data_IF_404490707610
#
_entry.id   IF_404490707610
#
_cell.length_a   1.000
_cell.length_b   1.000
_cell.length_c   1.000
_cell.angle_alpha   90.00
_cell.angle_beta   90.00
_cell.angle_gamma   90.00
#
_symmetry.space_group_name_H-M   'P 1'
#
loop_
_entity.id
_entity.type
_entity.pdbx_description
1 polymer ?
#
# COMPACT_ATOMS: atom_id res chain seq x y z
N UNK A 1 14.61 4.90 -7.51
CA UNK A 1 15.73 6.43 -7.87
C UNK A 1 16.22 6.34 -8.70
N UNK A 2 16.73 7.53 -9.57
CA UNK A 2 16.77 7.73 -10.96
C UNK A 2 17.53 6.98 -11.66
N UNK A 3 17.57 6.32 -12.54
CA UNK A 3 18.41 5.67 -13.56
C UNK A 3 18.61 6.67 -14.54
N UNK A 4 18.13 7.71 -14.45
CA UNK A 4 18.54 9.01 -15.21
C UNK A 4 19.60 9.87 -14.53
N UNK A 5 19.75 9.57 -13.38
CA UNK A 5 20.90 10.18 -12.38
C UNK A 5 21.86 9.41 -12.70
N UNK A 6 22.04 8.25 -12.34
CA UNK A 6 23.46 7.17 -13.23
C UNK A 6 23.72 7.81 -14.64
N UNK A 7 22.79 8.46 -15.04
CA UNK A 7 23.38 8.31 -16.22
C UNK A 7 23.65 9.92 -16.64
N UNK A 8 23.39 10.91 -15.77
CA UNK A 8 23.76 12.12 -16.49
C UNK A 8 25.06 12.23 -15.66
N UNK A 9 25.50 11.22 -14.43
CA UNK A 9 26.53 10.93 -13.65
C UNK A 9 27.63 10.57 -14.86
N UNK A 10 27.43 9.08 -15.78
CA UNK A 10 27.95 8.84 -16.66
C UNK A 10 27.97 10.09 -17.42
N UNK A 11 27.44 10.63 -18.12
CA UNK A 11 27.69 11.65 -19.24
C UNK A 11 28.03 12.73 -18.83
N UNK A 12 28.50 13.28 -17.51
CA UNK A 12 29.42 13.78 -16.80
C UNK A 12 30.78 13.55 -17.13
N UNK A 13 30.59 12.46 -16.42
CA UNK A 13 32.11 11.46 -16.38
C UNK A 13 32.97 11.58 -18.05
N UNK A 14 32.07 11.23 -19.20
CA UNK A 14 32.15 11.17 -20.45
C UNK A 14 32.37 12.22 -21.28
N UNK A 15 32.49 13.30 -20.94
CA UNK A 15 32.05 14.73 -21.67
C UNK A 15 33.11 14.50 -22.30
N UNK A 16 34.75 14.19 -21.59
CA UNK A 16 35.74 14.63 -22.15
C UNK A 16 36.27 13.56 -23.48
N UNK A 17 35.66 12.66 -23.42
CA UNK A 17 35.75 11.58 -24.07
C UNK A 17 35.18 11.47 -25.75
N UNK A 18 34.37 12.48 -25.87
CA UNK A 18 33.20 12.73 -27.12
C UNK A 18 32.34 11.77 -26.63
N UNK A 19 32.43 10.56 -26.26
CA UNK A 19 31.01 9.16 -26.27
C UNK A 19 29.71 10.38 -25.58
N UNK A 20 28.61 10.37 -25.93
CA UNK A 20 27.42 10.35 -25.25
C UNK A 20 26.82 9.33 -24.93
N UNK A 21 26.46 8.90 -23.46
CA UNK A 21 25.26 7.43 -23.66
C UNK A 21 23.99 8.42 -23.96
N UNK A 22 23.02 7.92 -24.76
CA UNK A 22 21.63 8.56 -24.76
C UNK A 22 20.73 8.46 -24.12
N UNK A 23 20.14 9.35 -23.20
CA UNK A 23 19.20 9.37 -22.55
C UNK A 23 17.87 8.17 -23.08
N UNK A 24 17.77 6.85 -22.99
CA UNK A 24 16.47 6.75 -23.47
C UNK A 24 15.70 6.27 -22.09
N UNK A 25 14.47 5.84 -22.33
CA UNK A 25 13.60 5.61 -20.97
C UNK A 25 13.54 4.26 -20.59
N UNK A 26 14.02 3.01 -21.22
CA UNK A 26 14.70 1.64 -20.97
C UNK A 26 16.01 1.38 -21.22
N UNK A 27 17.03 1.15 -20.05
CA UNK A 27 18.42 0.44 -20.69
C UNK A 27 18.51 -0.92 -20.24
N UNK A 28 19.02 -1.70 -21.03
CA UNK A 28 19.64 -2.77 -21.22
C UNK A 28 21.06 -2.99 -20.99
N UNK A 29 21.55 -3.73 -19.61
CA UNK A 29 23.01 -3.79 -19.31
C UNK A 29 23.61 -4.21 -20.78
N UNK A 30 23.36 -4.97 -21.68
CA UNK A 30 24.15 -5.19 -22.74
C UNK A 30 24.31 -3.78 -23.44
N UNK A 31 23.55 -2.60 -24.09
CA UNK A 31 23.73 -1.64 -24.67
C UNK A 31 25.20 -0.94 -23.52
N UNK A 32 25.08 -0.90 -22.25
CA UNK A 32 26.22 -0.36 -21.73
C UNK A 32 27.88 -1.14 -21.73
N UNK A 33 27.49 -2.22 -21.73
CA UNK A 33 28.42 -3.70 -22.31
C UNK A 33 28.83 -3.10 -23.71
N UNK A 34 28.16 -3.03 -24.65
CA UNK A 34 28.62 -2.62 -25.58
C UNK A 34 29.13 -1.31 -25.71
N UNK A 35 28.70 -0.52 -25.44
CA UNK A 35 29.58 1.08 -24.89
C UNK A 35 30.51 0.51 -24.43
N UNK A 36 31.45 -0.04 -23.36
CA UNK A 36 32.01 -0.31 -23.11
C UNK A 36 33.26 -0.61 -23.91
N UNK A 37 32.80 -1.88 -24.51
CA UNK A 37 33.99 -2.47 -25.76
C UNK A 37 33.84 -1.19 -26.96
N UNK A 38 33.18 -0.50 -27.00
CA UNK A 38 33.20 0.30 -28.37
C UNK A 38 34.16 1.61 -27.95
N UNK A 39 34.27 2.25 -26.51
CA UNK A 39 35.32 2.28 -25.93
C UNK A 39 36.42 2.00 -25.94
N UNK A 40 36.46 0.65 -25.43
CA UNK A 40 37.94 0.31 -25.11
C UNK A 40 38.65 0.19 -27.17
N UNK A 41 37.75 -0.19 -27.76
CA UNK A 41 38.44 -0.03 -28.95
C UNK A 41 38.92 1.03 -29.27
N UNK A 42 38.08 2.47 -29.42
CA UNK A 42 38.47 3.78 -29.86
C UNK A 42 39.98 4.30 -29.54
N UNK A 43 39.93 3.67 -27.54
CA UNK A 43 41.26 3.80 -27.09
C UNK A 43 41.89 3.07 -27.15
N UNK A 44 41.54 2.11 -27.85
CA UNK A 44 43.08 1.23 -28.14
C UNK A 44 43.46 0.38 -26.21
N UNK A 45 42.16 0.56 -25.98
CA UNK A 45 42.67 0.38 -24.31
C UNK A 45 43.63 -1.29 -24.40
N UNK A 46 44.54 -1.46 -24.00
CA UNK A 46 44.98 -2.44 -23.44
C UNK A 46 44.73 -3.26 -22.00
N UNK A 47 44.05 -4.43 -21.91
CA UNK A 47 43.39 -4.63 -20.67
C UNK A 47 44.14 -5.31 -19.60
N UNK A 48 45.24 -5.63 -20.07
CA UNK A 48 46.72 -6.28 -19.76
C UNK A 48 47.01 -5.86 -18.94
N UNK A 49 47.50 -4.21 -19.05
CA UNK A 49 48.15 -2.95 -18.86
C UNK A 49 47.09 -2.58 -17.50
N UNK A 50 46.23 -2.90 -16.82
CA UNK A 50 45.10 -2.43 -15.88
C UNK A 50 46.41 -2.40 -14.60
N UNK A 51 46.15 -1.48 -13.92
CA UNK A 51 46.74 -1.31 -12.28
C UNK A 51 45.54 -1.52 -11.60
N UNK A 52 46.42 -2.07 -9.85
CA UNK A 52 44.97 -2.29 -9.32
C UNK A 52 45.79 -2.13 -7.62
N UNK A 53 45.22 -1.74 -6.64
CA UNK A 53 45.91 -1.61 -5.38
C UNK A 53 45.82 0.11 -4.59
N UNK A 54 46.73 -0.13 -3.52
CA UNK A 54 47.27 1.08 -2.67
C UNK A 54 48.48 1.61 -4.10
N UNK A 55 48.86 3.32 -3.93
CA UNK A 55 49.87 3.54 -4.42
C UNK A 55 49.88 3.56 -6.35
N UNK A 56 49.30 2.64 -6.69
CA UNK A 56 49.07 2.68 -7.99
C UNK A 56 47.63 3.47 -8.82
N UNK A 57 47.83 3.93 -9.70
CA UNK A 57 47.17 5.12 -10.08
C UNK A 57 46.48 4.97 -11.25
N UNK A 58 45.49 4.34 -11.42
CA UNK A 58 44.58 3.71 -13.08
C UNK A 58 44.76 5.13 -13.84
N UNK A 59 44.47 5.05 -14.91
CA UNK A 59 44.49 5.74 -15.95
C UNK A 59 43.18 6.61 -16.27
N UNK A 60 43.13 7.60 -16.41
CA UNK A 60 41.11 7.93 -16.80
C UNK A 60 40.89 6.85 -17.63
N UNK A 61 41.13 6.43 -18.75
CA UNK A 61 40.56 5.50 -20.16
C UNK A 61 40.40 4.32 -18.56
N UNK A 62 41.09 3.68 -17.98
CA UNK A 62 40.84 2.63 -17.03
C UNK A 62 39.61 2.58 -16.46
N UNK A 63 39.85 3.89 -15.45
CA UNK A 63 38.54 4.16 -15.10
C UNK A 63 37.09 4.33 -14.94
N UNK A 64 37.11 4.79 -16.44
CA UNK A 64 36.06 4.96 -17.12
C UNK A 64 35.31 4.06 -18.16
N UNK A 65 36.17 2.96 -18.26
CA UNK A 65 36.06 1.28 -18.89
C UNK A 65 35.61 0.82 -17.80
N UNK A 66 36.45 0.50 -16.34
CA UNK A 66 35.52 -0.26 -15.74
C UNK A 66 34.21 0.52 -14.51
N UNK A 67 34.29 1.47 -14.80
CA UNK A 67 32.99 2.22 -14.42
C UNK A 67 31.92 1.93 -14.85
N UNK A 68 31.79 2.00 -16.62
CA UNK A 68 30.93 1.41 -17.29
C UNK A 68 30.44 -0.05 -17.62
N UNK A 69 31.58 -1.07 -16.81
CA UNK A 69 31.25 -2.11 -16.86
C UNK A 69 30.70 -2.15 -15.21
N UNK A 70 30.78 -1.59 -14.33
CA UNK A 70 30.49 -1.86 -12.65
C UNK A 70 28.84 -1.02 -13.01
N UNK A 71 28.54 -0.07 -13.89
CA UNK A 71 27.34 -0.22 -13.80
C UNK A 71 26.49 -0.89 -14.66
N UNK A 72 26.87 -1.12 -15.90
CA UNK A 72 26.15 -2.47 -16.48
C UNK A 72 26.09 -3.70 -15.61
N UNK A 73 27.03 -4.05 -14.74
CA UNK A 73 26.61 -4.90 -13.39
C UNK A 73 25.55 -4.51 -12.03
N UNK A 74 25.52 -3.16 -11.69
CA UNK A 74 24.85 -2.46 -10.88
C UNK A 74 23.45 -3.06 -11.84
N UNK A 75 23.12 -2.77 -12.99
CA UNK A 75 21.78 -2.64 -13.71
C UNK A 75 21.43 -3.87 -13.55
N UNK A 76 22.13 -5.00 -14.05
CA UNK A 76 22.05 -6.35 -13.85
C UNK A 76 21.21 -7.12 -12.61
N UNK A 77 21.98 -6.31 -11.77
CA UNK A 77 21.45 -6.81 -10.33
C UNK A 77 20.09 -5.96 -9.77
N UNK A 78 20.13 -4.69 -10.22
CA UNK A 78 18.72 -4.04 -10.48
C UNK A 78 17.62 -5.42 -10.95
N UNK A 79 17.70 -5.39 -12.06
CA UNK A 79 17.13 -5.98 -13.00
C UNK A 79 16.41 -7.52 -12.39
N UNK A 80 17.66 -8.31 -11.79
CA UNK A 80 17.33 -9.19 -10.91
C UNK A 80 16.24 -8.93 -9.57
N UNK A 81 16.65 -7.55 -9.08
CA UNK A 81 15.84 -7.47 -7.91
C UNK A 81 14.46 -6.96 -7.98
N UNK A 82 14.47 -6.09 -9.23
CA UNK A 82 12.96 -6.11 -9.54
C UNK A 82 12.38 -6.98 -10.05
N UNK A 83 12.82 -8.34 -10.67
CA UNK A 83 12.39 -9.18 -11.22
C UNK A 83 12.19 -9.96 -9.84
N UNK A 84 12.86 -10.07 -8.65
CA UNK A 84 12.56 -10.71 -7.36
C UNK A 84 11.20 -9.97 -6.73
N UNK A 85 11.36 -8.45 -6.92
CA UNK A 85 10.14 -8.36 -6.09
C UNK A 85 8.95 -8.04 -6.44
N UNK A 86 8.72 -7.97 -8.11
CA UNK A 86 7.83 -8.48 -8.43
C UNK A 86 6.44 -6.83 -8.73
N UNK A 87 5.79 -7.00 -8.97
CA UNK A 87 4.94 -5.78 -9.35
C UNK A 87 4.52 -5.03 -8.37
N UNK A 88 3.94 -6.25 -7.46
CA UNK A 88 3.14 -5.75 -6.32
C UNK A 88 3.35 -5.49 -4.97
N UNK A 89 4.65 -5.18 -5.05
CA UNK A 89 5.42 -4.84 -3.47
C UNK A 89 6.48 -4.40 -3.84
N UNK A 90 6.99 -3.19 -2.78
CA UNK A 90 8.28 -2.52 -3.23
C UNK A 90 9.48 -2.65 -2.04
N UNK A 91 9.42 -3.96 -1.64
CA UNK A 91 10.50 -4.94 -0.87
C UNK A 91 10.52 -6.06 -0.65
N UNK A 92 11.21 -6.69 -0.23
CA UNK A 92 11.48 -8.02 -0.04
C UNK A 92 12.47 -8.29 1.20
N UNK A 93 12.65 -9.55 1.48
CA UNK A 93 13.54 -9.78 2.60
C UNK A 93 14.70 -10.73 1.65
N UNK A 94 16.23 -10.35 2.07
CA UNK A 94 17.04 -11.07 1.03
C UNK A 94 17.26 -12.45 1.31
N UNK A 95 17.09 -13.06 2.49
CA UNK A 95 16.50 -14.31 3.32
C UNK A 95 15.43 -15.31 3.12
N UNK A 96 14.90 -14.30 2.72
CA UNK A 96 13.35 -15.20 2.26
C UNK A 96 12.86 -14.14 1.34
N UNK A 97 13.01 -14.50 -0.01
CA UNK A 97 12.15 -13.39 -1.01
C UNK A 97 10.49 -13.39 -0.87
N UNK A 98 10.14 -14.37 -0.42
CA UNK A 98 8.63 -14.39 -0.34
C UNK A 98 8.12 -13.26 1.14
N UNK A 99 9.18 -13.27 1.73
CA UNK A 99 8.80 -12.06 2.75
C UNK A 99 8.98 -11.02 2.54
N UNK A 100 7.93 -9.45 3.20
CA UNK A 100 8.03 -8.15 3.04
C UNK A 100 8.03 -7.34 4.02
N UNK A 101 9.09 -6.68 3.81
CA UNK A 101 9.74 -5.55 4.76
C UNK A 101 8.44 -4.72 5.57
N UNK A 102 7.69 -4.92 6.45
CA UNK A 102 6.37 -4.54 7.38
C UNK A 102 7.14 -3.94 8.69
N UNK A 103 6.43 -3.07 9.04
CA UNK A 103 6.30 -2.30 10.31
C UNK A 103 5.40 -3.10 11.41
N UNK A 104 6.44 -3.72 12.16
CA UNK A 104 5.79 -4.74 13.61
C UNK A 104 5.90 -3.90 14.86
N UNK A 105 4.13 -3.82 15.50
CA UNK A 105 3.78 -3.69 16.92
C UNK A 105 4.43 -4.50 17.30
N UNK A 106 5.97 -4.35 18.21
CA UNK A 106 6.40 -5.12 19.12
C UNK A 106 6.15 -4.98 20.09
N UNK A 107 5.78 -3.75 20.95
CA UNK A 107 5.13 -3.59 22.03
C UNK A 107 3.99 -2.24 22.01
N UNK A 108 3.29 -2.56 23.19
CA UNK A 108 1.79 -1.08 23.12
C UNK A 108 2.45 0.17 23.79
N UNK A 109 3.52 -0.17 23.18
CA UNK A 109 4.51 1.67 23.06
C UNK A 109 4.75 1.96 22.06
N UNK A 110 4.41 1.22 20.75
CA UNK A 110 4.57 1.49 19.18
C UNK A 110 5.87 1.82 18.84
N UNK A 111 7.18 1.26 19.05
CA UNK A 111 8.35 1.15 18.71
C UNK A 111 8.74 -0.32 17.55
N UNK A 112 8.22 0.71 16.24
CA UNK A 112 7.56 0.15 15.00
C UNK A 112 9.41 -0.59 14.65
N UNK A 113 9.61 -2.11 14.65
CA UNK A 113 10.43 -2.04 14.31
C UNK A 113 9.85 -2.87 12.29
N UNK A 114 10.77 -2.27 11.65
CA UNK A 114 10.97 -2.61 10.03
C UNK A 114 11.20 -4.06 10.27
N UNK A 115 10.51 -4.97 9.68
CA UNK A 115 11.17 -6.57 9.51
C UNK A 115 9.96 -7.46 8.61
N UNK A 116 10.89 -8.31 7.99
CA UNK A 116 10.20 -8.78 6.85
C UNK A 116 9.20 -9.86 7.32
N UNK A 117 8.32 -10.07 7.25
CA UNK A 117 6.94 -10.49 7.27
C UNK A 117 5.83 -10.65 6.60
N UNK A 118 4.83 -11.53 6.81
CA UNK A 118 3.67 -11.72 6.00
C UNK A 118 2.29 -11.46 6.65
N UNK A 119 1.53 -11.21 5.16
CA UNK A 119 0.16 -10.42 5.91
C UNK A 119 -0.69 -11.60 6.12
N UNK A 120 -0.81 -11.90 7.15
CA UNK A 120 -1.94 -12.95 7.79
C UNK A 120 -3.63 -12.30 7.57
N UNK A 121 -4.17 -12.66 7.10
CA UNK A 121 -5.77 -12.61 6.89
C UNK A 121 -6.62 -14.00 7.36
N UNK A 122 -7.73 -13.67 8.18
CA UNK A 122 -8.17 -14.50 8.31
C UNK A 122 -9.93 -13.84 8.52
N UNK A 123 -10.99 -14.61 8.02
CA UNK A 123 -12.25 -14.88 8.32
C UNK A 123 -13.20 -15.36 9.41
N UNK A 124 -13.91 -15.18 10.05
CA UNK A 124 -13.95 -16.09 11.35
C UNK A 124 -15.76 -16.00 11.37
N UNK A 125 -15.96 -17.03 11.67
CA UNK A 125 -17.92 -17.03 11.43
C UNK A 125 -17.94 -18.09 13.10
N UNK A 126 -19.03 -17.97 13.90
CA UNK A 126 -19.61 -18.69 15.17
C UNK A 126 -17.92 -19.20 15.70
N UNK A 127 -16.82 -18.08 15.90
CA UNK A 127 -15.46 -18.44 16.37
C UNK A 127 -14.67 -19.48 16.17
N UNK A 128 -14.84 -19.83 14.75
CA UNK A 128 -14.24 -20.23 13.74
C UNK A 128 -13.83 -19.72 12.79
N UNK A 129 -12.43 -20.11 12.41
CA UNK A 129 -11.48 -19.46 11.04
C UNK A 129 -12.36 -20.51 9.98
N UNK A 130 -12.98 -19.43 9.44
CA UNK A 130 -13.81 -19.97 8.24
C UNK A 130 -12.62 -19.74 7.03
N UNK A 131 -11.79 -19.09 6.79
CA UNK A 131 -11.30 -18.67 5.77
C UNK A 131 -10.00 -17.88 6.46
N UNK A 132 -8.51 -18.70 5.26
CA UNK A 132 -7.64 -17.51 6.00
C UNK A 132 -6.44 -17.73 4.50
N UNK A 133 -5.98 -16.30 4.59
CA UNK A 133 -4.96 -15.84 3.12
C UNK A 133 -3.73 -15.32 3.81
N UNK A 134 -2.59 -15.64 3.26
CA UNK A 134 -1.37 -15.41 3.45
C UNK A 134 -0.90 -14.57 2.28
N UNK A 135 -0.85 -13.51 2.26
CA UNK A 135 -0.10 -11.98 1.21
C UNK A 135 1.17 -11.51 1.57
N UNK A 136 1.57 -11.14 0.58
CA UNK A 136 2.96 -10.75 0.42
C UNK A 136 2.88 -8.42 0.56
N UNK A 137 1.21 -8.56 0.71
CA UNK A 137 0.78 -7.08 0.32
C UNK A 137 1.49 -6.15 2.05
N UNK A 138 1.78 -5.43 2.18
CA UNK A 138 1.98 -4.35 3.73
C UNK A 138 0.97 -3.96 3.87
N UNK A 139 -0.50 -3.61 2.81
CA UNK A 139 -1.44 -2.75 3.41
C UNK A 139 -2.73 -3.93 3.66
N UNK A 140 -3.23 -3.86 4.79
CA UNK A 140 -4.53 -4.88 4.76
C UNK A 140 -5.82 -4.54 3.90
N UNK A 141 -5.23 -2.98 3.18
CA UNK A 141 -6.71 -2.34 2.14
C UNK A 141 -5.98 -3.50 0.54
N UNK A 142 -5.15 -4.27 0.56
CA UNK A 142 -4.79 -4.97 -0.81
C UNK A 142 -4.95 -6.77 -0.67
N UNK A 143 -5.06 -6.91 1.16
CA UNK A 143 -5.33 -8.20 1.05
C UNK A 143 -6.84 -8.40 1.34
N UNK A 144 -8.12 -7.56 1.54
CA UNK A 144 -9.25 -7.85 1.03
C UNK A 144 -9.84 -8.52 0.12
N UNK A 145 -9.07 -8.26 -1.18
CA UNK A 145 -9.63 -9.24 -2.45
C UNK A 145 -9.57 -10.49 -2.60
N UNK A 146 -7.81 -10.76 -1.89
CA UNK A 146 -7.48 -11.69 -1.83
C UNK A 146 -8.18 -12.90 -0.87
N UNK A 147 -9.00 -12.59 0.11
CA UNK A 147 -9.35 -13.38 1.27
C UNK A 147 -10.64 -13.60 0.70
N UNK A 148 -11.29 -12.56 0.08
CA UNK A 148 -12.91 -12.29 -0.19
C UNK A 148 -12.42 -13.90 -1.66
N UNK A 149 -12.05 -14.11 -2.33
CA UNK A 149 -11.44 -15.06 -3.44
C UNK A 149 -11.40 -16.02 -3.08
N UNK A 150 -10.39 -16.01 -2.24
CA UNK A 150 -10.29 -17.82 -1.26
C UNK A 150 -11.33 -18.13 -0.45
N UNK A 151 -12.73 -16.96 0.51
CA UNK A 151 -13.53 -17.54 0.36
C UNK A 151 -14.52 -17.84 -0.15
N UNK A 152 -14.70 -17.32 -1.57
CA UNK A 152 -15.63 -17.87 -2.63
C UNK A 152 -15.04 -19.00 -3.26
N UNK A 153 -13.52 -19.46 -3.38
CA UNK A 153 -13.35 -20.86 -3.75
C UNK A 153 -13.69 -21.77 -2.92
N UNK A 154 -13.82 -21.41 -1.24
CA UNK A 154 -14.49 -22.44 -0.18
C UNK A 154 -15.75 -22.70 -0.28
N UNK A 155 -16.46 -21.63 -0.48
CA UNK A 155 -17.73 -21.30 -0.04
C UNK A 155 -18.82 -21.44 -1.85
N UNK A 156 -18.21 -21.11 -2.64
CA UNK A 156 -19.19 -21.28 -3.79
C UNK A 156 -19.65 -20.11 -4.22
N UNK A 157 -19.79 -18.91 -3.00
CA UNK A 157 -20.11 -17.70 -2.93
C UNK A 157 -19.46 -16.57 -1.95
N UNK A 158 -19.91 -15.02 -2.28
CA UNK A 158 -19.53 -14.40 -1.40
C UNK A 158 -20.27 -14.12 -0.21
N UNK A 159 -19.67 -13.20 0.89
CA UNK A 159 -20.28 -13.06 2.34
C UNK A 159 -21.02 -11.45 1.84
N UNK A 160 -22.51 -12.05 1.92
CA UNK A 160 -23.50 -10.69 1.85
C UNK A 160 -22.70 -9.57 2.59
N UNK A 161 -22.29 -9.68 3.82
CA UNK A 161 -21.77 -8.46 4.96
C UNK A 161 -20.48 -8.60 5.34
N UNK A 162 -19.47 -8.10 4.56
CA UNK A 162 -17.75 -8.07 5.05
C UNK A 162 -17.80 -7.37 5.80
N UNK A 163 -17.47 -7.33 7.05
CA UNK A 163 -17.35 -6.41 8.00
C UNK A 163 -15.94 -6.55 8.63
N UNK A 164 -15.30 -5.24 8.22
CA UNK A 164 -13.96 -5.39 8.33
C UNK A 164 -13.24 -4.09 9.04
N UNK A 165 -11.65 -4.09 9.47
CA UNK A 165 -11.36 -2.87 10.40
C UNK A 165 -11.20 -1.41 9.33
N UNK A 166 -10.74 -0.44 10.30
CA UNK A 166 -10.50 0.50 8.94
C UNK A 166 -9.58 0.64 8.20
N UNK A 167 -8.71 -0.26 7.93
CA UNK A 167 -7.40 -0.59 7.23
C UNK A 167 -8.24 -1.31 5.81
N UNK A 168 -9.25 -1.57 6.01
CA UNK A 168 -9.69 -1.90 4.61
C UNK A 168 -10.75 -1.16 3.54
N UNK A 169 -11.36 -0.67 4.34
CA UNK A 169 -12.25 0.21 3.61
C UNK A 169 -11.58 1.64 2.44
N UNK A 170 -11.79 1.05 1.11
CA UNK A 170 -11.32 1.88 0.18
C UNK A 170 -12.19 1.37 -1.41
N UNK A 171 -11.98 2.76 -1.74
CA UNK A 171 -12.35 2.99 -2.86
C UNK A 171 -12.80 1.30 -4.18
N UNK A 172 -11.59 0.82 -4.17
CA UNK A 172 -11.36 -0.63 -4.64
C UNK A 172 -11.93 -1.75 -4.37
N UNK A 173 -11.79 -1.65 -2.96
CA UNK A 173 -12.49 -2.75 -2.07
C UNK A 173 -14.57 -2.72 -2.03
N UNK A 174 -14.79 -1.35 -2.07
CA UNK A 174 -16.01 -0.95 -2.04
C UNK A 174 -16.91 -0.88 -3.74
N UNK A 175 -16.17 -0.60 -4.77
CA UNK A 175 -16.38 -1.38 -6.05
C UNK A 175 -16.93 -2.53 -6.19
N UNK A 176 -15.55 -3.24 -5.85
CA UNK A 176 -15.54 -5.04 -5.67
C UNK A 176 -16.30 -5.47 -4.63
N UNK A 177 -16.64 -4.92 -3.83
CA UNK A 177 -18.30 -5.70 -3.45
C UNK A 177 -19.56 -5.32 -3.81
N UNK A 178 -19.60 -4.07 -4.43
CA UNK A 178 -20.56 -3.89 -5.43
C UNK A 178 -20.74 -4.63 -6.54
N UNK A 179 -20.00 -4.92 -7.05
CA UNK A 179 -19.14 -6.12 -8.34
C UNK A 179 -19.98 -7.25 -7.92
N UNK A 180 -19.65 -8.09 -6.76
CA UNK A 180 -19.07 -9.46 -6.22
C UNK A 180 -20.92 -9.18 -5.54
N UNK A 181 -21.93 -8.26 -5.17
CA UNK A 181 -22.72 -8.11 -4.63
C UNK A 181 -23.18 -7.98 -3.08
N UNK A 182 -21.93 -7.84 -2.72
CA UNK A 182 -21.58 -7.82 -0.89
C UNK A 182 -21.83 -6.15 -1.17
N UNK A 183 -22.20 -6.07 0.10
CA UNK A 183 -22.63 -4.57 1.48
C UNK A 183 -21.24 -4.05 1.60
N UNK A 184 -21.73 -2.67 1.41
CA UNK A 184 -20.14 -1.69 2.12
C UNK A 184 -20.30 -2.02 3.65
N UNK A 185 -19.68 -2.74 4.09
CA UNK A 185 -19.73 -3.17 5.60
C UNK A 185 -17.73 -2.68 6.52
N UNK A 186 -16.91 -2.35 5.50
CA UNK A 186 -15.75 -1.51 5.92
C UNK A 186 -15.72 -0.90 6.34
N UNK A 187 -15.35 -0.64 7.53
CA UNK A 187 -14.53 1.22 7.96
C UNK A 187 -13.46 1.55 7.01
N UNK A 188 -13.95 2.63 6.63
CA UNK A 188 -12.70 3.67 6.17
C UNK A 188 -11.65 4.60 7.35
N UNK A 189 -10.26 4.29 7.38
CA UNK A 189 -9.42 5.11 8.07
C UNK A 189 -9.67 6.31 8.72
N UNK A 190 -10.87 7.48 8.32
CA UNK A 190 -11.67 8.32 8.56
C UNK A 190 -12.73 7.97 9.32
N UNK A 191 -13.37 7.01 9.23
CA UNK A 191 -14.23 6.52 9.94
C UNK A 191 -14.62 7.31 11.15
N UNK A 192 -14.02 7.27 12.43
CA UNK A 192 -14.59 7.57 13.50
C UNK A 192 -14.24 9.14 14.00
N UNK A 193 -13.56 9.47 12.92
CA UNK A 193 -13.30 11.17 12.89
C UNK A 193 -14.52 11.72 12.19
N UNK A 194 -15.21 10.95 11.18
CA UNK A 194 -16.60 11.27 10.43
C UNK A 194 -17.50 11.09 11.29
N UNK A 195 -17.64 10.19 12.24
CA UNK A 195 -18.75 9.99 13.03
C UNK A 195 -18.68 10.41 14.70
N UNK A 196 -17.36 10.28 15.21
CA UNK A 196 -17.77 10.33 16.63
C UNK A 196 -17.00 12.28 16.93
N UNK A 197 -16.30 12.72 16.17
CA UNK A 197 -15.41 13.76 15.93
C UNK A 197 -16.52 15.16 15.58
N UNK A 198 -17.23 15.85 16.36
CA UNK A 198 -18.28 16.78 15.65
C UNK A 198 -17.31 17.91 15.42
N UNK A 199 -16.25 18.35 16.28
CA UNK A 199 -15.21 19.66 15.54
C UNK A 199 -15.06 19.40 14.28
N UNK A 200 -14.75 18.13 13.92
CA UNK A 200 -13.98 18.22 12.46
C UNK A 200 -15.10 17.67 11.51
N UNK A 201 -16.55 17.36 11.60
CA UNK A 201 -17.90 16.56 10.74
C UNK A 201 -18.15 18.33 10.84
N UNK A 202 -18.30 19.31 11.63
CA UNK A 202 -19.08 20.24 11.70
C UNK A 202 -18.05 21.30 10.79
N UNK A 203 -16.86 21.33 10.70
CA UNK A 203 -15.65 21.85 10.28
C UNK A 203 -16.35 22.80 9.19
N UNK A 204 -16.80 24.24 9.37
CA UNK A 204 -16.96 24.90 8.04
C UNK A 204 -16.15 25.12 7.07
N UNK A 205 -14.82 24.98 7.12
CA UNK A 205 -13.91 24.90 6.28
C UNK A 205 -13.55 23.35 5.84
N UNK A 206 -14.43 22.05 5.79
CA UNK A 206 -13.73 21.13 4.98
C UNK A 206 -14.96 21.45 3.83
N UNK A 207 -14.30 20.73 2.52
CA UNK A 207 -14.94 21.25 1.34
C UNK A 207 -15.87 20.11 1.23
N UNK A 208 -16.18 19.32 2.03
CA UNK A 208 -17.87 18.30 2.02
C UNK A 208 -18.66 19.28 2.65
N UNK A 209 -18.51 20.29 4.01
CA UNK A 209 -19.13 21.20 4.21
C UNK A 209 -19.82 22.72 3.48
N UNK A 210 -19.08 22.43 2.46
CA UNK A 210 -19.05 24.02 1.33
C UNK A 210 -20.83 24.10 1.08
N UNK A 211 -21.04 25.44 0.93
CA UNK A 211 -22.48 25.26 0.39
C UNK A 211 -22.43 25.59 -1.05
N UNK A 212 -23.41 24.95 -2.26
CA UNK A 212 -23.49 24.85 -3.48
C UNK A 212 -25.17 25.86 -3.54
N UNK A 213 -24.17 27.06 -4.47
CA UNK A 213 -25.67 28.09 -4.43
C UNK A 213 -26.29 28.06 -5.16
N UNK A 214 -27.18 28.72 -5.95
CA UNK A 214 -28.14 28.35 -7.20
C UNK A 214 -27.82 28.27 -8.21
N UNK A 215 -26.50 28.67 -8.82
CA UNK A 215 -25.70 28.15 -10.32
C UNK A 215 -25.19 26.96 -9.82
N UNK A 216 -25.29 26.01 -8.85
CA UNK A 216 -24.58 25.18 -8.62
C UNK A 216 -22.96 25.17 -8.33
N UNK A 217 -22.16 26.51 -7.90
CA UNK A 217 -21.10 26.76 -7.54
C UNK A 217 -20.68 26.20 -6.14
N UNK A 218 -19.42 26.16 -5.51
CA UNK A 218 -19.03 25.61 -4.32
C UNK A 218 -18.37 26.95 -3.85
N UNK A 219 -19.57 27.48 -2.54
CA UNK A 219 -18.73 28.76 -2.06
C UNK A 219 -18.34 28.44 -0.32
N UNK A 220 -16.98 29.45 0.21
CA UNK A 220 -16.50 29.00 0.95
C UNK A 220 -16.93 29.97 2.42
N UNK A 221 -17.28 29.23 3.59
CA UNK A 221 -17.46 30.15 4.31
C UNK A 221 -17.91 31.81 4.54
N UNK A 222 -16.64 32.50 3.79
CA UNK A 222 -16.33 33.67 3.49
C UNK A 222 -17.38 34.05 1.91
N UNK A 223 -18.01 33.12 1.28
CA UNK A 223 -18.66 33.48 0.10
C UNK A 223 -18.29 33.01 -1.04
N UNK A 224 -16.93 33.22 -1.09
CA UNK A 224 -15.81 33.12 -2.30
C UNK A 224 -15.98 31.64 -2.72
N UNK A 225 -16.39 31.88 -4.36
CA UNK A 225 -16.56 30.93 -4.87
C UNK A 225 -14.98 29.98 -5.43
N UNK A 226 -15.60 28.66 -5.97
CA UNK A 226 -14.78 27.63 -6.28
C UNK A 226 -14.91 27.02 -7.44
N UNK A 227 -13.72 27.53 -8.71
CA UNK A 227 -13.98 27.21 -9.79
C UNK A 227 -13.01 26.27 -9.95
N UNK A 228 -13.43 25.11 -10.93
CA UNK A 228 -12.99 24.17 -11.37
C UNK A 228 -11.57 23.96 -12.14
N UNK A 229 -10.82 23.72 -11.90
CA UNK A 229 -9.50 24.10 -12.22
C UNK A 229 -8.72 22.69 -12.93
N UNK A 230 -8.90 21.29 -13.11
CA UNK A 230 -8.70 19.91 -13.27
C UNK A 230 -9.50 19.03 -13.08
N UNK A 231 -8.74 17.70 -13.41
CA UNK A 231 -9.02 16.40 -13.01
C UNK A 231 -7.90 16.05 -13.07
N UNK A 232 -7.22 14.85 -12.20
CA UNK A 232 -6.41 14.26 -11.94
C UNK A 232 -6.58 12.64 -11.98
N UNK A 233 -5.85 11.77 -12.27
CA UNK A 233 -6.07 10.63 -12.21
C UNK A 233 -5.29 10.19 -11.08
N UNK A 234 -6.54 9.19 -10.05
CA UNK A 234 -5.68 8.71 -8.76
C UNK A 234 -4.87 7.46 -8.62
N UNK A 235 -3.44 7.40 -8.58
CA UNK A 235 -2.38 6.47 -8.75
C UNK A 235 -3.19 5.55 -7.69
N UNK A 236 -2.25 4.33 -8.36
CA UNK A 236 -2.61 3.37 -7.82
C UNK A 236 -4.32 2.82 -8.05
N UNK A 237 -5.10 3.59 -8.43
CA UNK A 237 -6.92 3.05 -8.87
C UNK A 237 -6.72 1.72 -9.84
N UNK A 238 -7.69 1.02 -9.61
CA UNK A 238 -7.19 -0.22 -10.46
C UNK A 238 -8.60 0.35 -11.48
N UNK A 239 -9.65 1.29 -11.13
CA UNK A 239 -11.24 1.56 -11.88
C UNK A 239 -10.95 2.89 -12.57
N UNK A 240 -9.91 3.47 -12.64
CA UNK A 240 -9.11 5.04 -13.30
C UNK A 240 -10.49 5.96 -12.76
N UNK A 241 -10.43 5.50 -11.71
CA UNK A 241 -10.43 6.90 -10.49
C UNK A 241 -9.91 8.26 -10.45
N UNK A 242 -11.02 9.42 -10.81
CA UNK A 242 -10.27 10.84 -10.78
C UNK A 242 -10.72 11.52 -9.82
N UNK A 243 -9.57 12.35 -9.45
CA UNK A 243 -10.35 13.74 -8.34
C UNK A 243 -10.03 15.04 -9.26
N UNK A 244 -11.19 15.70 -8.80
CA UNK A 244 -11.76 16.99 -9.54
C UNK A 244 -10.96 18.09 -8.45
N UNK A 245 -10.26 18.87 -8.85
CA UNK A 245 -9.31 19.81 -8.31
C UNK A 245 -10.01 21.15 -8.50
N UNK A 246 -10.32 21.59 -7.21
CA UNK A 246 -11.44 23.08 -7.70
C UNK A 246 -10.22 24.00 -6.59
N UNK A 247 -10.24 25.75 -7.31
CA UNK A 247 -9.26 27.02 -6.73
C UNK A 247 -10.33 27.62 -6.21
N UNK A 248 -10.22 28.50 -5.03
CA UNK A 248 -10.91 29.82 -4.59
C UNK A 248 -10.29 30.31 -5.61
N UNK A 249 -11.02 31.53 -5.84
CA UNK A 249 -11.34 32.71 -6.77
C UNK A 249 -10.68 33.70 -6.11
N UNK A 250 -10.41 33.71 -4.77
CA UNK A 250 -9.68 35.35 -3.95
C UNK A 250 -9.60 34.80 -2.48
N UNK A 251 -8.25 34.84 -2.07
CA UNK A 251 -8.38 34.20 -0.43
C UNK A 251 -7.54 35.93 0.17
N UNK A 252 -7.75 36.84 -0.99
CA UNK A 252 -6.85 37.94 -0.40
C UNK A 252 -7.44 38.75 0.60
N UNK A 253 -6.89 39.12 1.97
CA UNK A 253 -7.84 39.71 3.17
C UNK A 253 -8.98 38.80 3.33
N UNK A 254 -8.98 37.72 3.25
CA UNK A 254 -10.07 36.96 4.34
C UNK A 254 -9.52 36.90 6.17
N UNK A 255 -10.82 37.15 6.43
CA UNK A 255 -10.52 37.33 8.28
C UNK A 255 -10.66 35.78 8.47
N UNK A 256 -10.43 34.21 7.27
CA UNK A 256 -10.50 33.24 7.98
C UNK A 256 -9.06 32.42 7.44
N UNK A 257 -8.32 33.15 7.17
CA UNK A 257 -7.28 32.91 6.22
C UNK A 257 -6.13 31.95 7.60
N UNK A 258 -6.14 32.03 8.35
CA UNK A 258 -5.53 31.13 9.27
C UNK A 258 -6.04 29.61 9.68
N UNK A 259 -7.48 30.11 9.35
CA UNK A 259 -8.19 28.13 9.45
C UNK A 259 -8.44 27.84 8.73
N UNK A 260 -8.56 28.65 7.11
CA UNK A 260 -8.91 28.02 6.18
C UNK A 260 -7.39 27.64 5.12
N UNK A 261 -6.56 28.62 5.44
CA UNK A 261 -5.54 28.04 4.24
C UNK A 261 -4.40 27.49 5.10
N UNK A 262 -3.50 27.06 4.45
CA UNK A 262 -1.92 26.43 4.50
C UNK A 262 -0.87 27.25 3.92
N UNK A 263 -0.78 27.93 2.83
CA UNK A 263 -0.36 28.05 2.01
C UNK A 263 -0.63 29.78 1.84
N UNK A 264 0.22 30.72 1.19
CA UNK A 264 -0.19 32.27 0.66
C UNK A 264 -0.58 32.08 -0.40
N UNK A 265 -0.71 31.04 -1.08
CA UNK A 265 -1.63 30.97 -2.68
C UNK A 265 -3.33 30.74 -2.08
N UNK A 266 -3.85 30.95 -3.17
CA UNK A 266 -5.56 31.15 -2.96
C UNK A 266 -5.38 29.24 -2.42
N UNK A 267 -6.42 29.22 -1.54
CA UNK A 267 -6.90 27.91 -0.93
C UNK A 267 -7.93 26.92 -2.72
N UNK A 268 -6.57 25.56 -2.79
CA UNK A 268 -7.18 24.53 -3.45
C UNK A 268 -7.80 23.58 -2.79
N UNK A 269 -8.66 22.84 -3.12
CA UNK A 269 -9.76 21.69 -2.47
C UNK A 269 -9.92 20.35 -3.61
N UNK A 270 -9.81 19.32 -2.82
CA UNK A 270 -9.83 18.17 -3.91
C UNK A 270 -11.23 17.20 -3.82
N UNK A 271 -12.21 17.47 -4.99
CA UNK A 271 -13.53 16.51 -4.51
C UNK A 271 -13.60 15.24 -5.00
N UNK A 272 -13.77 13.94 -4.26
CA UNK A 272 -14.04 13.07 -5.06
C UNK A 272 -15.38 12.38 -4.43
N UNK A 273 -16.87 12.80 -5.34
CA UNK A 273 -17.83 12.76 -5.60
C UNK A 273 -18.68 11.10 -5.12
N UNK A 274 -17.68 10.41 -5.65
CA UNK A 274 -17.82 8.64 -5.54
C UNK A 274 -17.62 8.38 -4.04
N UNK A 275 -16.70 8.80 -4.06
CA UNK A 275 -15.65 8.42 -2.29
C UNK A 275 -16.74 8.59 -1.58
N UNK A 276 -16.71 9.97 -1.62
CA UNK A 276 -18.02 10.39 -0.95
C UNK A 276 -19.23 9.55 -0.22
N UNK A 277 -19.73 9.43 -1.68
CA UNK A 277 -21.15 8.64 -1.52
C UNK A 277 -20.78 7.08 -0.85
N UNK A 278 -19.86 6.69 -1.28
CA UNK A 278 -19.69 5.48 -0.86
C UNK A 278 -19.41 5.05 0.70
N UNK A 279 -18.78 6.91 1.25
CA UNK A 279 -18.24 6.86 2.79
C UNK A 279 -20.15 6.91 3.50
N UNK A 280 -20.57 7.79 2.90
CA UNK A 280 -21.73 8.38 3.59
C UNK A 280 -22.81 7.05 3.30
N UNK A 281 -22.48 6.29 2.37
CA UNK A 281 -23.35 5.12 2.25
C UNK A 281 -22.58 3.69 3.46
N UNK A 282 -21.15 3.67 3.89
CA UNK A 282 -20.85 2.96 4.72
C UNK A 282 -21.24 3.40 6.08
N UNK A 283 -20.93 4.43 5.94
CA UNK A 283 -22.03 5.13 7.59
C UNK A 283 -22.68 4.80 7.94
N UNK A 284 -23.98 5.26 6.95
CA UNK A 284 -25.52 4.58 7.04
C UNK A 284 -25.69 3.03 7.59
N UNK A 285 -24.89 2.08 7.02
CA UNK A 285 -24.47 0.91 7.08
C UNK A 285 -23.99 1.03 7.94
N UNK A 286 -22.92 1.34 8.78
CA UNK A 286 -22.63 1.03 10.08
C UNK A 286 -22.96 1.57 11.12
N UNK A 287 -23.61 2.63 10.85
CA UNK A 287 -24.90 3.53 12.34
C UNK A 287 -26.11 2.45 12.44
N UNK A 288 -26.68 1.57 11.47
CA UNK A 288 -27.81 0.76 11.47
C UNK A 288 -27.76 0.14 12.55
N UNK A 289 -29.03 -0.30 13.24
CA UNK A 289 -28.89 -1.20 14.33
C UNK A 289 -28.46 -2.63 13.96
N UNK A 290 -28.40 -3.03 12.51
CA UNK A 290 -27.63 -4.33 12.14
C UNK A 290 -26.01 -4.27 11.94
N UNK A 291 -25.93 -2.65 11.82
CA UNK A 291 -24.36 -2.45 11.07
C UNK A 291 -23.61 -2.16 12.61
N UNK A 292 -24.35 -2.27 13.95
CA UNK A 292 -23.58 -2.33 15.05
C UNK A 292 -23.85 -3.42 15.79
N UNK A 293 -24.60 -4.16 15.34
CA UNK A 293 -24.64 -5.55 15.54
C UNK A 293 -23.54 -6.33 14.99
N UNK A 294 -23.11 -6.26 14.16
CA UNK A 294 -21.91 -7.20 13.17
C UNK A 294 -20.73 -6.24 13.58
N UNK A 295 -20.44 -5.23 13.83
CA UNK A 295 -19.47 -4.37 14.59
C UNK A 295 -18.56 -5.23 15.71
N UNK A 296 -19.94 -5.19 16.73
CA UNK A 296 -20.07 -5.90 17.54
C UNK A 296 -19.40 -7.36 17.79
N UNK A 297 -20.00 -8.23 17.22
CA UNK A 297 -19.33 -9.37 16.95
C UNK A 297 -18.29 -9.59 16.14
N UNK A 298 -18.02 -8.63 15.43
CA UNK A 298 -16.56 -9.10 14.67
C UNK A 298 -15.50 -8.61 15.87
N UNK A 299 -15.88 -7.79 16.47
CA UNK A 299 -14.63 -7.50 17.76
C UNK A 299 -14.77 -8.38 18.50
N UNK A 300 -15.62 -9.11 18.69
CA UNK A 300 -15.41 -10.54 19.78
C UNK A 300 -14.85 -11.43 19.29
N UNK A 301 -15.32 -11.94 17.96
CA UNK A 301 -14.89 -13.17 16.71
C UNK A 301 -13.45 -12.94 16.88
N UNK A 302 -13.20 -11.84 16.45
CA UNK A 302 -11.84 -11.72 15.35
C UNK A 302 -10.53 -11.14 16.48
N UNK A 303 -11.02 -10.19 17.30
CA UNK A 303 -9.98 -10.08 18.47
C UNK A 303 -9.52 -11.32 18.97
N UNK A 304 -10.84 -12.21 20.01
CA UNK A 304 -10.93 -13.30 20.51
C UNK A 304 -9.71 -14.15 19.68
N UNK A 305 -10.14 -14.58 18.16
CA UNK A 305 -9.92 -15.62 17.54
C UNK A 305 -8.26 -15.05 17.31
N UNK A 306 -7.57 -13.86 17.09
CA UNK A 306 -6.26 -13.78 17.27
C UNK A 306 -5.35 -13.26 18.45
N UNK A 307 -6.33 -13.21 19.88
CA UNK A 307 -5.98 -13.03 21.26
C UNK A 307 -5.58 -14.12 21.63
N UNK A 308 -6.15 -15.37 21.41
CA UNK A 308 -6.15 -16.74 22.09
C UNK A 308 -4.91 -17.30 20.94
N UNK A 309 -4.72 -17.24 19.59
CA UNK A 309 -3.45 -17.58 18.77
C UNK A 309 -2.27 -16.98 19.13
N UNK A 310 -2.24 -15.46 19.54
CA UNK A 310 -1.40 -15.23 19.80
C UNK A 310 -0.72 -14.88 21.29
N UNK A 311 -1.60 -14.63 22.23
CA UNK A 311 -1.37 -14.89 23.51
C UNK A 311 -1.24 -16.21 24.41
N UNK A 312 -2.89 -16.53 24.16
CA UNK A 312 -3.10 -17.88 25.26
C UNK A 312 -2.31 -19.49 24.58
N UNK A 313 -2.03 -19.10 23.04
CA UNK A 313 -1.60 -20.40 22.41
C UNK A 313 0.33 -19.80 22.23
N UNK A 314 0.78 -18.97 22.25
CA UNK A 314 2.19 -18.41 21.90
C UNK A 314 2.63 -18.01 20.97
N UNK A 315 1.62 -18.39 20.08
CA UNK A 315 1.91 -18.43 18.45
C UNK A 315 2.13 -16.45 18.22
N UNK A 316 3.72 -16.52 18.38
CA UNK A 316 4.02 -14.79 18.18
C UNK A 316 5.02 -14.65 16.77
N UNK A 317 5.00 -15.76 16.31
CA UNK A 317 5.94 -15.48 15.29
C UNK A 317 5.93 -16.99 14.26
N UNK A 318 6.23 -16.66 13.18
CA UNK A 318 6.09 -17.95 11.50
C UNK A 318 7.29 -18.05 11.88
N UNK A 319 7.73 -19.30 11.67
CA UNK A 319 8.87 -20.06 11.44
C UNK A 319 9.21 -20.71 10.25
N UNK A 320 8.44 -21.18 9.25
CA UNK A 320 9.00 -21.28 7.81
C UNK A 320 8.99 -19.90 7.22
N UNK A 321 9.62 -20.49 6.37
CA UNK A 321 9.98 -19.47 4.81
C UNK A 321 9.88 -19.78 3.73
N UNK A 322 8.87 -18.77 2.88
CA UNK A 322 8.24 -19.14 1.31
C UNK A 322 6.86 -19.23 1.51
N UNK A 323 6.62 -18.42 0.36
CA UNK A 323 4.64 -18.63 0.53
C UNK A 323 4.26 -19.77 0.83
N UNK A 324 4.37 -21.25 0.30
CA UNK A 324 3.99 -22.15 0.51
C UNK A 324 4.00 -23.19 1.43
N UNK A 325 4.83 -22.71 2.17
CA UNK A 325 5.27 -23.52 3.54
C UNK A 325 5.21 -22.51 4.81
N UNK A 326 5.27 -21.37 4.83
CA UNK A 326 4.03 -20.23 5.30
C UNK A 326 2.74 -20.27 5.43
N UNK A 327 2.28 -20.46 4.24
CA UNK A 327 0.20 -21.02 4.00
C UNK A 327 0.40 -22.59 4.82
N UNK A 328 1.24 -23.51 4.88
CA UNK A 328 0.78 -24.51 5.21
C UNK A 328 0.98 -24.61 6.91
N UNK A 329 1.83 -23.65 7.74
CA UNK A 329 2.07 -23.67 8.86
C UNK A 329 0.99 -22.69 9.05
N UNK A 330 0.38 -21.71 8.87
CA UNK A 330 -0.75 -21.20 8.97
C UNK A 330 -2.05 -21.82 8.93
N UNK A 331 -2.20 -22.34 7.99
CA UNK A 331 -3.59 -22.99 7.95
C UNK A 331 -3.14 -24.11 9.17
N UNK A 332 -2.14 -25.23 9.68
CA UNK A 332 -2.05 -25.60 10.55
C UNK A 332 -2.39 -25.58 11.62
N UNK A 333 -1.84 -24.07 12.21
CA UNK A 333 -2.38 -23.29 13.18
C UNK A 333 -4.25 -23.24 13.51
N UNK A 334 -4.48 -22.96 12.02
CA UNK A 334 -5.81 -22.62 11.91
C UNK A 334 -7.00 -23.85 11.99
N UNK A 335 -6.56 -25.02 11.53
CA UNK A 335 -7.15 -26.20 11.85
C UNK A 335 -6.92 -26.20 13.25
N UNK A 336 -5.89 -26.26 14.18
CA UNK A 336 -5.29 -26.56 15.56
C UNK A 336 -6.62 -25.80 16.49
N UNK A 337 -6.51 -24.68 15.61
CA UNK A 337 -7.50 -23.77 16.25
C UNK A 337 -8.76 -24.20 16.08
N UNK A 338 -9.38 -24.10 15.43
CA UNK A 338 -10.75 -24.75 15.04
C UNK A 338 -11.43 -26.02 15.92
N UNK A 339 -10.14 -27.21 15.70
CA UNK A 339 -10.44 -28.60 16.39
C UNK A 339 -10.52 -27.91 18.11
N UNK A 340 -9.67 -27.07 18.60
CA UNK A 340 -10.18 -27.28 20.04
C UNK A 340 -11.38 -26.68 20.33
N UNK A 341 -11.83 -25.18 19.50
CA UNK A 341 -12.97 -24.70 20.27
C UNK A 341 -14.01 -25.38 19.76
N UNK A 342 -14.28 -26.45 18.66
CA UNK A 342 -14.78 -27.48 18.38
C UNK A 342 -15.14 -28.53 19.79
N UNK A 343 -14.27 -28.81 19.85
CA UNK A 343 -14.16 -29.83 21.24
C UNK A 343 -14.80 -29.19 22.45
N UNK A 344 -14.08 -27.84 22.82
CA UNK A 344 -14.33 -27.28 24.18
C UNK A 344 -16.00 -26.74 24.12
N UNK A 345 -16.16 -26.10 22.50
CA UNK A 345 -18.25 -25.98 22.57
C UNK A 345 -19.12 -27.51 22.83
N UNK A 346 -18.47 -28.53 22.36
CA UNK A 346 -18.97 -30.30 22.88
C UNK A 346 -19.01 -30.37 24.06
N UNK A 347 -17.73 -30.07 24.62
CA UNK A 347 -17.91 -30.72 26.13
C UNK A 347 -18.36 -29.07 26.89
N UNK A 348 -18.86 -28.28 26.94
CA UNK A 348 -19.75 -26.99 27.35
C UNK A 348 -21.52 -27.63 27.11
N UNK A 349 -21.88 -28.30 26.09
CA UNK A 349 -22.88 -29.09 26.02
C UNK A 349 -23.38 -29.93 26.50
N UNK A 350 -22.32 -30.94 26.40
CA UNK A 350 -22.64 -32.15 27.65
C UNK A 350 -22.61 -31.95 28.98
N UNK A 351 -22.22 -30.92 30.10
CA UNK A 351 -21.91 -30.35 30.99
C UNK A 351 -23.38 -29.43 31.26
N UNK A 352 -23.97 -29.16 30.43
CA UNK A 352 -25.51 -28.32 30.53
C UNK A 352 -26.44 -29.44 30.22
N UNK A 353 -26.32 -30.24 29.59
CA UNK A 353 -27.29 -31.18 29.29
C UNK A 353 -27.03 -32.27 30.70
#
# INVERSE_FOLDING_TARGET
MKRSLLIEEINTDLIWSGLHVETNTEYVPEVLKDTAERFAEIWKIDKSSFVYGKGHRKTVQQRQYEKLLEYAAKLEEYIEKIGICGPDRNSYSKTDHSATFMRIKTDYMGNDQLLPAYNVQVGVADEYIAVVEVNQYRSDMDCFIPLMEQFYKTYGFYPKYPIADAGYGSYNNYIYCEQKGMEKYMKFTMFKKETEDKKYHENPFRAVNFKVDNEGILRCPYGKAFHFAYRKAVKGNQYGRQEEIYTCENCSGCPYADQCKKTDKNRTIRINRELTSMHDEVIRNLESIQGALLRMNRSIQAEGTFGIIKNDRWYKRIVRRGMNTVKMEIFLVSIGHNLYKYQNKKMRLHKVA
#
